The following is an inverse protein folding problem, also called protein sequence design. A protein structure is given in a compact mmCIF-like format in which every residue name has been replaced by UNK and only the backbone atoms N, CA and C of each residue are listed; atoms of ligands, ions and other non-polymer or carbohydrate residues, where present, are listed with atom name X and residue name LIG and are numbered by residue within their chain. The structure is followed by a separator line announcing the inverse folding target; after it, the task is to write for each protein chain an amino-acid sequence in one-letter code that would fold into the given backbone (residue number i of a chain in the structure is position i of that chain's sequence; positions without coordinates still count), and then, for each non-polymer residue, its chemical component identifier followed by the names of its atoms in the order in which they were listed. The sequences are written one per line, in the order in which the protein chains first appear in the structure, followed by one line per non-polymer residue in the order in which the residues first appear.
data_IF_039229567077
#
_entry.id   IF_039229567077
#
_cell.length_a   1.000
_cell.length_b   1.000
_cell.length_c   1.000
_cell.angle_alpha   90.00
_cell.angle_beta   90.00
_cell.angle_gamma   90.00
#
_symmetry.space_group_name_H-M   'P 1'
#
loop_
_entity.id
_entity.type
_entity.pdbx_description
1 polymer ?
#
# COMPACT_ATOMS: atom_id res chain seq x y z
N UNK A 1 -2.05 -6.49 9.73
CA UNK A 1 -0.93 -6.58 9.89
C UNK A 1 -0.77 -8.29 9.81
N UNK A 2 0.56 -7.90 9.85
CA UNK A 2 1.25 -9.97 8.93
C UNK A 2 2.15 -10.17 9.89
N UNK A 3 2.07 -11.41 10.41
CA UNK A 3 3.90 -12.23 10.61
C UNK A 3 4.74 -12.47 9.71
N UNK A 4 4.37 -12.53 8.20
CA UNK A 4 4.97 -12.74 7.10
C UNK A 4 6.29 -11.45 6.74
N UNK A 5 7.20 -11.72 6.05
CA UNK A 5 8.18 -10.91 5.77
C UNK A 5 7.37 -9.84 4.95
N UNK A 6 7.65 -8.51 4.81
CA UNK A 6 7.31 -7.44 4.54
C UNK A 6 8.07 -7.74 2.79
N UNK A 7 7.03 -7.61 1.47
CA UNK A 7 6.94 -8.21 0.48
C UNK A 7 6.21 -7.45 -0.45
N UNK A 8 7.02 -7.17 -1.64
CA UNK A 8 5.99 -6.26 -2.62
C UNK A 8 4.48 -6.91 -2.59
N UNK A 9 4.35 -8.04 -3.08
CA UNK A 9 3.12 -8.87 -2.73
C UNK A 9 2.49 -8.80 -1.44
N UNK A 10 2.64 -8.83 -0.59
CA UNK A 10 2.03 -8.46 0.72
C UNK A 10 1.51 -6.59 0.87
N UNK A 11 2.51 -6.41 0.49
CA UNK A 11 1.85 -4.86 0.18
C UNK A 11 1.18 -4.67 -0.74
N UNK A 12 0.52 -5.03 -2.01
CA UNK A 12 -0.63 -4.71 -2.83
C UNK A 12 -1.53 -5.68 -2.66
N UNK A 13 -1.27 -7.04 -1.63
CA UNK A 13 -2.43 -7.78 -1.06
C UNK A 13 -3.22 -6.62 0.25
N UNK A 14 -2.29 -5.74 0.80
CA UNK A 14 -3.51 -5.20 1.47
C UNK A 14 -4.33 -3.85 0.84
N UNK A 15 -3.47 -3.18 0.12
CA UNK A 15 -3.97 -2.67 -1.13
C UNK A 15 -5.79 -2.97 -1.73
N UNK A 16 -5.12 -4.40 -2.23
CA UNK A 16 -6.52 -5.01 -2.80
C UNK A 16 -7.75 -5.28 -1.23
N UNK A 17 -7.33 -5.45 -0.31
CA UNK A 17 -8.24 -6.01 0.83
C UNK A 17 -8.48 -4.49 1.26
N UNK A 18 -8.14 -3.43 1.40
CA UNK A 18 -8.57 -2.34 1.39
C UNK A 18 -9.32 -2.08 0.57
N UNK A 19 -9.09 -2.07 -0.52
CA UNK A 19 -9.84 -1.57 -1.33
C UNK A 19 -11.33 -2.57 -1.40
N UNK A 20 -11.27 -4.16 -1.14
CA UNK A 20 -12.38 -4.64 -1.69
C UNK A 20 -13.45 -4.27 -0.32
N UNK A 21 -13.21 -3.56 0.64
CA UNK A 21 -13.90 -3.46 1.99
C UNK A 21 -14.33 -2.07 2.09
N UNK A 22 -13.35 -1.45 0.76
CA UNK A 22 -14.01 0.27 1.05
C UNK A 22 -14.77 0.64 -0.25
N UNK A 23 -14.60 -0.21 -1.54
CA UNK A 23 -15.16 0.43 -3.22
C UNK A 23 -16.92 1.28 -2.77
N UNK A 24 -17.61 0.54 -1.94
CA UNK A 24 -18.65 0.88 -1.79
C UNK A 24 -18.79 2.27 -1.80
N UNK A 25 -17.91 2.82 -0.45
CA UNK A 25 -17.85 4.46 -0.64
C UNK A 25 -17.57 5.54 -1.30
N UNK A 26 -17.27 4.45 -2.82
CA UNK A 26 -16.61 5.13 -3.61
C UNK A 26 -16.73 4.77 -5.21
N UNK A 27 -18.05 5.07 -4.99
CA UNK A 27 -18.94 4.15 -6.25
C UNK A 27 -18.67 4.99 -7.78
N UNK A 28 -17.81 5.96 -7.73
CA UNK A 28 -17.23 6.85 -9.07
C UNK A 28 -15.76 6.78 -9.25
N UNK A 29 -15.74 6.14 -8.12
CA UNK A 29 -13.96 6.48 -8.13
C UNK A 29 -13.24 5.35 -9.87
N UNK A 30 -12.55 6.02 -10.60
CA UNK A 30 -11.64 6.04 -11.42
C UNK A 30 -9.98 5.81 -11.18
N UNK A 31 -9.79 6.64 -10.40
CA UNK A 31 -8.66 6.44 -10.22
C UNK A 31 -7.94 6.40 -8.84
N UNK A 32 -7.12 5.99 -8.01
CA UNK A 32 -6.50 5.53 -6.64
C UNK A 32 -5.13 6.23 -6.78
N UNK A 33 -5.11 7.34 -6.15
CA UNK A 33 -3.44 7.67 -5.65
C UNK A 33 -2.59 6.94 -4.67
N UNK A 34 -1.42 6.23 -4.59
CA UNK A 34 -0.50 5.55 -3.71
C UNK A 34 0.20 7.06 -3.04
N UNK A 35 0.51 7.34 -1.95
CA UNK A 35 1.58 7.96 -1.45
C UNK A 35 2.88 6.80 -0.43
N UNK A 36 4.10 6.63 -1.04
CA UNK A 36 4.93 5.57 -0.65
C UNK A 36 6.09 6.37 0.19
N UNK A 37 6.58 5.46 0.73
CA UNK A 37 8.13 5.89 1.05
C UNK A 37 9.24 5.23 0.78
N UNK A 38 9.00 4.92 -0.50
CA UNK A 38 9.95 3.73 -1.11
C UNK A 38 10.83 2.84 -0.34
N UNK A 39 10.16 2.51 0.89
CA UNK A 39 10.82 1.19 1.41
C UNK A 39 10.81 -0.18 0.99
N UNK A 40 11.59 -0.96 1.68
CA UNK A 40 12.10 -2.29 1.13
C UNK A 40 10.60 -2.82 -0.10
N UNK A 41 9.74 -3.21 0.95
CA UNK A 41 8.38 -3.84 -0.30
C UNK A 41 7.78 -2.90 -1.30
N UNK A 42 7.60 -1.97 -1.31
CA UNK A 42 6.96 -0.47 -2.15
C UNK A 42 7.84 0.40 -2.39
N UNK A 43 9.22 -0.49 -2.90
CA UNK A 43 10.45 0.71 -3.35
C UNK A 43 10.11 1.25 -4.71
N UNK A 44 10.78 1.93 -4.95
CA UNK A 44 10.16 3.10 -6.66
C UNK A 44 11.52 1.71 -7.19
N UNK A 45 11.96 0.94 -7.01
CA UNK A 45 12.82 0.64 -8.22
C UNK A 45 12.35 -0.78 -8.31
N UNK A 46 11.10 -1.67 -6.99
CA UNK A 46 10.46 -2.99 -7.27
C UNK A 46 9.94 -3.05 -9.11
N UNK A 47 10.26 -4.16 -9.53
CA UNK A 47 9.61 -4.80 -10.90
C UNK A 47 8.59 -5.50 -9.84
N UNK A 48 8.52 -6.08 -8.98
CA UNK A 48 7.95 -6.94 -8.48
C UNK A 48 6.74 -6.21 -8.01
N UNK A 49 6.84 -4.89 -7.54
CA UNK A 49 5.70 -3.78 -6.87
C UNK A 49 4.79 -3.64 -8.01
N UNK A 50 5.23 -3.17 -9.06
CA UNK A 50 4.98 -2.42 -10.83
C UNK A 50 3.88 -3.41 -11.50
N UNK A 51 4.28 -4.91 -11.63
CA UNK A 51 3.74 -5.65 -11.51
C UNK A 51 2.23 -6.17 -10.78
N UNK A 52 2.84 -6.35 -9.35
CA UNK A 52 1.57 -6.57 -8.76
C UNK A 52 0.41 -5.09 -8.66
N UNK A 53 0.71 -4.32 -8.97
CA UNK A 53 -0.01 -2.87 -8.63
C UNK A 53 -0.50 -2.81 -10.64
N UNK A 54 0.03 -3.56 -11.32
CA UNK A 54 -0.72 -3.64 -12.54
C UNK A 54 -1.82 -5.24 -12.26
N UNK A 55 -1.67 -5.96 -11.86
CA UNK A 55 -2.60 -7.10 -11.48
C UNK A 55 -3.70 -6.61 -10.86
N UNK A 56 -3.27 -5.69 -9.67
CA UNK A 56 -4.77 -4.67 -9.16
C UNK A 56 -5.26 -4.01 -10.02
N UNK A 57 -4.65 -3.26 -10.80
CA UNK A 57 -5.43 -2.15 -11.96
C UNK A 57 -6.22 -2.65 -12.59
N UNK A 58 -5.89 -4.17 -13.45
CA UNK A 58 -6.43 -4.85 -14.12
C UNK A 58 -8.15 -5.78 -13.58
N UNK A 59 -7.65 -6.01 -12.46
CA UNK A 59 -8.76 -6.26 -11.75
C UNK A 59 -9.54 -5.36 -11.14
N UNK A 60 -9.27 -4.02 -10.07
CA UNK A 60 -9.93 -3.34 -10.21
C UNK A 60 -10.73 -2.06 -11.01
N UNK A 61 -10.01 -1.74 -12.22
CA UNK A 61 -10.20 -1.49 -13.23
C UNK A 61 -9.95 0.10 -12.76
N UNK A 62 -8.98 0.44 -11.86
CA UNK A 62 -8.42 1.68 -11.31
C UNK A 62 -7.64 2.11 -12.16
N UNK A 63 -7.15 3.69 -12.62
CA UNK A 63 -5.72 3.81 -13.03
C UNK A 63 -4.79 4.23 -11.36
N UNK A 64 -3.64 3.61 -11.35
CA UNK A 64 -3.25 3.63 -10.03
C UNK A 64 -1.51 4.32 -10.25
N UNK A 65 -2.06 5.73 -9.44
CA UNK A 65 -1.01 6.64 -9.55
C UNK A 65 0.27 6.32 -8.10
N UNK A 66 0.82 6.03 -8.12
CA UNK A 66 2.33 6.43 -7.30
C UNK A 66 3.10 7.08 -7.16
N UNK A 67 3.41 7.82 -5.94
CA UNK A 67 4.06 8.68 -5.22
C UNK A 67 4.67 8.66 -4.28
N UNK A 68 5.98 8.34 -4.89
CA UNK A 68 7.14 7.72 -3.60
C UNK A 68 7.55 9.06 -3.37
N UNK A 69 7.94 8.98 -1.49
CA UNK A 69 8.96 10.18 -0.89
C UNK A 69 10.05 9.85 -1.73
N UNK A 70 11.01 10.68 -1.39
CA UNK A 70 12.49 10.36 -1.55
C UNK A 70 12.87 9.55 -0.10
N UNK A 71 14.17 9.11 -0.35
CA UNK A 71 14.67 8.54 0.63
C UNK A 71 14.79 9.32 2.01
N UNK A 72 14.75 9.39 3.48
CA UNK A 72 14.74 10.50 4.32
C UNK A 72 14.21 11.53 4.15
N UNK A 73 13.00 11.02 3.44
CA UNK A 73 11.88 12.32 3.74
C UNK A 73 10.69 11.86 4.32
N UNK A 74 10.11 10.42 5.25
CA UNK A 74 9.28 10.19 5.68
C UNK A 74 8.74 10.89 6.54
N UNK A 75 9.09 11.98 7.20
CA UNK A 75 8.84 13.30 8.17
C UNK A 75 7.93 14.15 7.50
N UNK A 76 7.52 14.17 6.41
CA UNK A 76 6.69 14.51 5.18
C UNK A 76 5.90 13.88 4.85
N UNK A 77 5.82 12.81 5.09
CA UNK A 77 4.34 11.51 4.89
C UNK A 77 3.47 12.07 6.17
N UNK A 78 2.17 12.73 5.87
CA UNK A 78 1.13 12.81 7.12
C UNK A 78 0.52 12.29 7.48
N UNK A 79 0.67 10.49 7.30
CA UNK A 79 0.32 9.40 7.94
C UNK A 79 1.50 9.47 8.84
N UNK A 80 2.27 9.56 9.26
CA UNK A 80 3.50 9.84 10.26
C UNK A 80 2.39 10.66 11.60
N UNK A 81 2.29 11.63 11.20
CA UNK A 81 1.95 13.03 11.74
C UNK A 81 0.60 12.46 12.50
N UNK A 82 -0.50 11.89 11.50
CA UNK A 82 -2.08 11.99 11.28
C UNK A 82 -2.11 10.49 12.30
N UNK A 83 -1.80 9.80 12.27
CA UNK A 83 -2.01 8.44 12.33
C UNK A 83 -1.10 7.37 12.91
N UNK A 84 0.60 7.55 12.75
CA UNK A 84 1.14 6.67 13.73
C UNK A 84 1.81 7.16 14.90
N UNK A 85 2.18 8.66 14.88
CA UNK A 85 2.22 9.20 16.02
C UNK A 85 0.96 8.56 17.19
N UNK A 86 0.25 9.05 16.67
CA UNK A 86 -1.57 8.92 17.82
C UNK A 86 -1.23 7.26 18.22
N UNK A 87 -1.15 5.97 17.14
CA UNK A 87 -1.16 4.11 17.86
C UNK A 87 0.18 4.65 18.36
N UNK A 88 1.44 5.40 18.11
CA UNK A 88 2.55 5.21 19.39
C UNK A 88 2.39 5.61 20.51
N UNK A 89 1.69 6.82 20.35
CA UNK A 89 0.76 7.67 22.34
C UNK A 89 0.44 6.42 22.56
N UNK A 90 -1.06 5.95 22.02
CA UNK A 90 -1.92 4.90 22.67
C UNK A 90 -0.79 3.58 23.50
N UNK A 91 -0.06 3.48 22.64
CA UNK A 91 0.59 2.14 23.34
C UNK A 91 1.44 2.46 24.37
N UNK A 92 2.29 3.67 24.28
CA UNK A 92 3.15 4.37 25.07
C UNK A 92 3.53 3.63 26.44
N UNK A 93 4.41 2.99 27.36
CA UNK A 93 4.52 2.41 28.57
C UNK A 93 4.05 1.20 28.59
N UNK A 94 3.74 0.53 27.58
CA UNK A 94 2.83 -0.69 27.52
C UNK A 94 3.95 -1.95 26.83
N UNK A 95 3.50 -3.10 27.08
CA UNK A 95 4.26 -4.29 26.59
C UNK A 95 3.77 -4.79 25.74
N UNK A 96 4.17 -4.74 24.37
CA UNK A 96 2.96 -5.64 23.40
C UNK A 96 3.67 -6.41 23.12
N UNK A 97 3.08 -7.41 23.90
CA UNK A 97 3.48 -8.91 23.72
C UNK A 97 3.00 -10.57 23.09
N UNK A 98 1.94 -9.52 22.70
CA UNK A 98 0.94 -10.34 21.04
C UNK A 98 0.40 -9.43 20.03
N UNK A 99 0.08 -10.45 19.21
CA UNK A 99 -0.22 -9.67 17.61
C UNK A 99 -1.90 -9.14 18.57
N UNK A 100 -2.68 -9.60 19.55
CA UNK A 100 -3.99 -9.42 20.09
C UNK A 100 -3.80 -8.19 20.99
N UNK A 101 -2.69 -8.02 21.66
CA UNK A 101 -2.47 -6.75 22.28
C UNK A 101 -2.27 -5.77 21.38
N UNK A 102 -1.88 -6.05 20.88
CA UNK A 102 -0.91 -5.11 19.53
C UNK A 102 -2.44 -4.60 18.88
N UNK A 103 -3.00 -5.38 18.35
CA UNK A 103 -4.73 -4.99 17.89
C UNK A 103 -5.27 -4.24 18.11
N UNK A 104 -5.09 -4.90 19.48
CA UNK A 104 -6.45 -3.95 20.69
C UNK A 104 -5.53 -2.62 20.55
N UNK A 105 -4.96 -2.13 20.80
CA UNK A 105 -4.23 -0.90 21.30
C UNK A 105 -4.14 -0.44 20.02
N UNK A 106 -4.12 -0.52 18.62
CA UNK A 106 -4.42 0.32 17.39
C UNK A 106 -5.73 0.25 17.31
N UNK A 107 -6.31 -0.09 17.74
CA UNK A 107 -8.38 -0.54 17.44
C UNK A 107 -8.92 0.97 18.14
N UNK A 108 -7.87 1.16 19.77
CA UNK A 108 -8.20 1.79 20.84
C UNK A 108 -7.98 3.28 20.17
N UNK A 109 -7.35 3.67 19.38
CA UNK A 109 -6.86 4.99 18.95
C UNK A 109 -7.77 6.23 18.48
N UNK A 110 -7.17 6.98 19.24
CA UNK A 110 -8.27 7.84 18.70
C UNK A 110 -7.41 9.47 18.96
N UNK A 111 -8.20 10.24 18.39
CA UNK A 111 -8.51 11.83 18.72
C UNK A 111 -9.21 12.50 19.41
N UNK A 112 -9.42 13.50 19.76
CA UNK A 112 -10.13 14.57 20.54
C UNK A 112 -11.04 14.85 19.10
N UNK A 113 -10.48 15.08 17.97
CA UNK A 113 -11.46 15.31 16.69
C UNK A 113 -11.62 14.19 16.01
N UNK A 114 -12.33 12.83 17.13
CA UNK A 114 -13.03 11.51 16.90
C UNK A 114 -12.33 10.54 15.59
N UNK A 115 -10.69 10.50 15.58
CA UNK A 115 -10.15 9.54 14.97
C UNK A 115 -10.70 8.24 15.22
N UNK A 116 -11.40 7.63 14.09
CA UNK A 116 -11.60 6.09 14.15
C UNK A 116 -10.69 5.31 13.23
N UNK A 117 -9.88 4.18 14.45
CA UNK A 117 -8.95 3.45 13.91
C UNK A 117 -9.46 1.81 13.45
N UNK A 118 -9.33 1.55 12.46
CA UNK A 118 -9.52 0.08 12.20
C UNK A 118 -8.44 -0.94 11.84
N UNK A 119 -8.18 -2.05 12.53
CA UNK A 119 -7.02 -2.81 12.03
C UNK A 119 -7.67 -4.25 12.16
N UNK A 120 -7.16 -4.53 11.53
CA UNK A 120 -6.89 -6.41 10.83
C UNK A 120 -5.47 -7.23 10.73
N UNK A 121 -5.69 -8.71 10.96
CA UNK A 121 -4.27 -9.39 11.05
C UNK A 121 -4.52 -9.82 9.64
N UNK A 122 -3.68 -10.02 8.73
CA UNK A 122 -3.45 -10.92 7.57
C UNK A 122 -2.60 -12.21 8.21
N UNK A 123 -3.32 -13.18 7.81
CA UNK A 123 -3.06 -14.28 7.88
C UNK A 123 -2.16 -15.34 6.26
N UNK A 124 -1.48 -14.45 5.88
CA UNK A 124 -1.11 -14.88 4.70
C UNK A 124 0.23 -14.63 4.74
N UNK A 125 0.99 -15.96 3.61
CA UNK A 125 2.53 -16.18 3.77
C UNK A 125 2.56 -15.38 2.14
N UNK A 126 3.74 -14.76 2.15
CA UNK A 126 4.27 -14.52 1.10
C UNK A 126 5.51 -15.23 0.49
N UNK A 127 5.92 -15.78 -0.77
CA UNK A 127 7.13 -16.17 -1.47
C UNK A 127 8.12 -15.03 -1.31
N UNK A 128 9.67 -14.83 -1.23
CA UNK A 128 10.48 -13.93 -1.26
C UNK A 128 11.04 -14.04 -2.43
N UNK A 129 11.66 -13.22 -2.95
CA UNK A 129 12.81 -13.36 -4.05
C UNK A 129 12.60 -13.71 -4.98
N UNK A 130 11.00 -12.95 -5.80
CA UNK A 130 10.64 -13.43 -6.90
C UNK A 130 10.97 -12.40 -8.31
N UNK A 131 11.06 -13.19 -8.86
CA UNK A 131 12.06 -12.34 -10.05
C UNK A 131 10.65 -11.72 -11.06
N UNK A 132 10.83 -10.63 -11.73
CA UNK A 132 10.08 -10.01 -12.86
C UNK A 132 10.73 -10.53 -13.87
N UNK A 133 10.90 -11.06 -15.30
CA UNK A 133 11.80 -11.23 -16.21
C UNK A 133 11.54 -9.26 -17.31
N UNK A 134 12.11 -9.35 -18.00
CA UNK A 134 12.14 -8.19 -19.31
C UNK A 134 10.83 -8.31 -19.81
N UNK A 135 10.57 -8.99 -20.00
CA UNK A 135 9.08 -9.71 -20.92
C UNK A 135 7.53 -8.76 -19.69
N UNK A 136 8.14 -9.40 -18.63
CA UNK A 136 6.96 -9.36 -17.80
C UNK A 136 7.12 -7.83 -17.21
N UNK A 137 8.28 -7.17 -17.24
CA UNK A 137 8.37 -6.05 -16.56
C UNK A 137 7.71 -4.38 -17.78
N UNK A 138 7.64 -4.80 -19.00
CA UNK A 138 7.35 -4.39 -20.51
C UNK A 138 6.15 -4.65 -20.83
N UNK A 139 5.32 -5.23 -20.65
CA UNK A 139 3.94 -5.43 -20.65
C UNK A 139 3.07 -5.03 -19.29
N UNK A 140 3.79 -4.28 -18.62
CA UNK A 140 3.20 -3.13 -17.73
C UNK A 140 2.60 -1.88 -18.19
N UNK A 141 1.40 -1.47 -17.84
CA UNK A 141 0.83 0.07 -18.98
C UNK A 141 1.52 0.82 -18.03
N UNK A 142 2.22 1.24 -17.61
CA UNK A 142 2.97 2.40 -17.05
C UNK A 142 3.90 3.50 -17.78
N UNK A 143 3.34 4.65 -17.38
CA UNK A 143 3.75 6.05 -17.53
C UNK A 143 4.24 6.54 -16.73
N UNK A 144 5.64 7.06 -16.28
CA UNK A 144 6.31 8.24 -15.87
C UNK A 144 5.96 9.16 -16.11
N UNK A 145 5.70 10.15 -15.02
CA UNK A 145 5.31 11.40 -15.11
C UNK A 145 6.58 12.09 -15.18
N UNK A 146 6.43 13.81 -15.47
CA UNK A 146 7.35 14.70 -16.03
C UNK A 146 8.51 14.90 -14.90
N UNK A 147 7.25 15.14 -13.77
CA UNK A 147 8.30 15.50 -12.78
C UNK A 147 8.49 14.23 -11.73
N UNK A 148 10.00 14.04 -11.09
CA UNK A 148 10.27 13.17 -10.42
C UNK A 148 10.01 11.81 -11.27
N UNK A 149 10.29 11.29 -12.50
CA UNK A 149 9.82 10.04 -12.76
C UNK A 149 10.65 9.44 -12.70
N UNK A 150 11.72 9.30 -12.03
CA UNK A 150 11.88 7.72 -10.95
C UNK A 150 11.26 7.64 -9.75
N UNK A 151 10.53 8.27 -9.33
CA UNK A 151 9.67 8.28 -8.23
C UNK A 151 7.83 8.04 -8.30
N UNK A 152 7.68 8.86 -9.51
CA UNK A 152 6.22 9.11 -10.01
C UNK A 152 6.07 8.78 -10.96
N UNK A 153 4.72 7.45 -11.10
CA UNK A 153 3.96 7.03 -12.09
C UNK A 153 2.93 7.18 -11.97
N UNK A 154 2.13 6.29 -13.06
CA UNK A 154 0.73 5.69 -13.15
C UNK A 154 1.01 4.67 -13.93
N UNK A 155 0.33 3.02 -13.65
CA UNK A 155 0.01 2.24 -13.99
C UNK A 155 -1.75 1.81 -14.30
N UNK A 156 -2.03 1.83 -15.65
CA UNK A 156 -3.61 2.08 -16.52
C UNK A 156 -4.20 0.61 -16.22
N UNK A 157 -5.38 0.25 -16.26
CA UNK A 157 -5.20 -1.48 -16.58
C UNK A 157 -5.59 -1.47 -17.62
N UNK A 158 -5.16 -2.63 -18.33
CA UNK A 158 -4.83 -3.23 -19.48
C UNK A 158 -6.79 -3.40 -19.97
N UNK A 159 -6.65 -3.53 -21.59
CA UNK A 159 -8.52 -3.53 -22.13
C UNK A 159 -8.15 -4.91 -21.98
N UNK A 160 -9.85 -5.40 -21.29
CA UNK A 160 -10.13 -6.34 -21.08
C UNK A 160 -10.67 -7.31 -22.84
N UNK A 161 -10.06 -8.20 -23.02
CA UNK A 161 -10.46 -8.74 -24.29
C UNK A 161 -11.46 -9.65 -23.82
N UNK A 162 -12.80 -8.81 -24.43
CA UNK A 162 -13.98 -9.35 -25.01
C UNK A 162 -13.79 -10.08 -25.71
N UNK A 163 -14.03 -11.66 -25.48
CA UNK A 163 -13.94 -12.42 -26.85
C UNK A 163 -16.01 -12.66 -26.84
#
# INVERSE_FOLDING_TARGET
MTTSRDTADLAVAAIQDWWGLNQSHYPKATRLMIEADSGGSNGARSRRYKKRLQEFADQSGLEVTVCHYPPGSSKWNPIEHRLFSQISATWAGHVLSTLLILLGFIRRTTTETGLKVTATSFDRTYQTGLKVSKTEFQAIQLTRHEICPQWNYTIRPRPKITE
#
